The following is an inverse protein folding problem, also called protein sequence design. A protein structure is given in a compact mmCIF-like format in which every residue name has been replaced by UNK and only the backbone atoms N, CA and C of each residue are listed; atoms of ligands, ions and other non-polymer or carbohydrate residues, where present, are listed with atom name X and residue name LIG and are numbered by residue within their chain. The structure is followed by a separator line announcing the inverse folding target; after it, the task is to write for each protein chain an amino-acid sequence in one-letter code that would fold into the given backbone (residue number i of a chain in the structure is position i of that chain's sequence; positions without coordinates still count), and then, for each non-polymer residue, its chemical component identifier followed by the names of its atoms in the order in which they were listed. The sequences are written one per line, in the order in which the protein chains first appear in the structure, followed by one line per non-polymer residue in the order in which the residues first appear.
data_IF_692225267594
#
_entry.id   IF_692225267594
#
_cell.length_a   1.000
_cell.length_b   1.000
_cell.length_c   1.000
_cell.angle_alpha   90.00
_cell.angle_beta   90.00
_cell.angle_gamma   90.00
#
_symmetry.space_group_name_H-M   'P 1'
#
loop_
_entity.id
_entity.type
_entity.pdbx_description
1 polymer ?
#
# COMPACT_ATOMS: atom_id res chain seq x y z
N UNK A 1 3.26 50.34 -15.03
CA UNK A 1 2.55 49.13 -13.90
C UNK A 1 2.61 47.82 -14.54
N UNK A 2 2.35 47.57 -15.93
CA UNK A 2 2.91 46.19 -16.73
C UNK A 2 4.31 46.13 -16.89
N UNK A 3 5.04 46.71 -16.58
CA UNK A 3 6.50 46.18 -16.61
C UNK A 3 7.25 45.90 -15.94
N UNK A 4 6.89 46.05 -14.14
CA UNK A 4 7.34 45.72 -13.16
C UNK A 4 7.01 44.84 -12.95
N UNK A 5 5.97 43.73 -13.51
CA UNK A 5 5.26 42.28 -13.13
C UNK A 5 6.15 41.77 -13.78
N UNK A 6 6.82 42.04 -15.74
CA UNK A 6 7.36 41.25 -16.31
C UNK A 6 8.61 40.65 -15.59
N UNK A 7 9.74 41.42 -15.04
CA UNK A 7 10.66 42.26 -14.30
C UNK A 7 10.64 41.12 -12.62
N UNK A 8 9.46 40.80 -12.15
CA UNK A 8 9.38 39.94 -10.92
C UNK A 8 8.86 38.74 -11.25
N UNK A 9 8.67 38.25 -12.39
CA UNK A 9 8.58 36.93 -12.65
C UNK A 9 9.79 36.56 -13.52
N UNK A 10 10.72 37.33 -13.99
CA UNK A 10 12.06 37.01 -14.51
C UNK A 10 12.88 36.95 -13.00
N UNK A 11 13.04 37.61 -11.89
CA UNK A 11 13.55 37.58 -11.12
C UNK A 11 12.90 36.29 -9.82
N UNK A 12 12.00 35.72 -10.23
CA UNK A 12 11.38 34.48 -9.71
C UNK A 12 11.51 33.25 -10.20
N UNK A 13 12.01 33.14 -11.83
CA UNK A 13 12.32 32.45 -12.69
C UNK A 13 13.94 32.12 -12.64
N UNK A 14 14.76 33.08 -12.20
CA UNK A 14 16.14 33.37 -11.74
C UNK A 14 16.47 32.90 -10.60
N UNK A 15 15.79 32.90 -9.72
CA UNK A 15 16.06 32.71 -8.55
C UNK A 15 15.37 31.12 -8.40
N UNK A 16 14.64 30.28 -8.72
CA UNK A 16 14.51 29.33 -9.39
C UNK A 16 15.32 28.31 -10.02
N UNK A 17 16.13 29.09 -10.83
CA UNK A 17 17.20 28.54 -11.93
C UNK A 17 18.42 28.46 -11.13
N UNK A 18 18.88 29.34 -10.09
CA UNK A 18 19.97 29.08 -9.22
C UNK A 18 19.83 28.73 -8.26
N UNK A 19 18.91 27.94 -7.61
CA UNK A 19 19.03 27.14 -6.63
C UNK A 19 19.10 25.79 -6.45
N UNK A 20 19.01 25.16 -7.72
CA UNK A 20 18.97 23.72 -7.92
C UNK A 20 20.57 23.70 -8.72
N UNK A 21 21.65 23.94 -8.46
CA UNK A 21 22.53 23.39 -9.30
C UNK A 21 23.48 23.32 -8.06
N UNK A 22 24.03 22.00 -8.02
CA UNK A 22 24.87 21.12 -7.05
C UNK A 22 25.76 21.59 -8.47
N UNK A 23 27.12 21.65 -8.53
CA UNK A 23 28.30 21.69 -9.33
C UNK A 23 28.90 20.00 -8.54
N UNK A 24 28.99 18.94 -8.78
CA UNK A 24 30.52 18.34 -8.96
C UNK A 24 29.49 17.20 -9.89
N UNK A 25 29.96 16.51 -10.86
CA UNK A 25 29.76 15.51 -11.73
C UNK A 25 30.23 14.06 -10.86
N UNK A 26 29.01 13.05 -11.50
CA UNK A 26 29.00 11.77 -11.35
C UNK A 26 28.05 10.94 -11.31
N UNK A 27 27.46 10.84 -12.55
CA UNK A 27 25.82 9.67 -12.33
C UNK A 27 24.50 10.66 -12.88
N UNK A 28 24.34 11.82 -13.63
CA UNK A 28 23.71 12.46 -14.48
C UNK A 28 23.50 11.77 -15.82
N UNK A 29 22.57 10.47 -15.79
CA UNK A 29 22.10 10.28 -16.98
C UNK A 29 21.80 11.22 -17.54
N UNK A 30 21.57 11.97 -18.23
CA UNK A 30 21.10 13.00 -19.51
C UNK A 30 19.65 13.26 -19.39
N UNK A 31 19.13 13.89 -18.52
CA UNK A 31 18.08 14.78 -18.27
C UNK A 31 18.29 16.46 -18.23
N UNK A 32 18.32 16.80 -19.58
CA UNK A 32 18.20 18.46 -19.47
C UNK A 32 17.04 18.97 -18.93
N UNK A 33 16.71 19.93 -18.57
CA UNK A 33 15.71 20.85 -18.63
C UNK A 33 14.99 20.94 -19.27
N UNK A 34 13.13 21.32 -19.10
CA UNK A 34 12.21 21.66 -20.17
C UNK A 34 12.93 22.91 -20.96
N UNK A 35 12.58 22.91 -22.66
CA UNK A 35 13.15 24.31 -23.39
C UNK A 35 11.81 24.92 -22.32
N UNK A 36 12.38 26.30 -22.50
CA UNK A 36 12.19 27.47 -21.81
C UNK A 36 10.90 27.52 -22.43
N UNK A 37 10.27 27.86 -23.63
CA UNK A 37 9.27 28.58 -23.97
C UNK A 37 7.94 27.50 -23.40
N UNK A 38 8.16 25.87 -23.33
CA UNK A 38 7.45 25.23 -22.82
C UNK A 38 7.27 25.02 -21.36
N UNK A 39 8.49 25.21 -20.88
CA UNK A 39 8.52 25.23 -18.99
C UNK A 39 7.36 26.52 -18.67
N UNK A 40 7.46 27.85 -19.38
CA UNK A 40 6.57 28.88 -19.52
C UNK A 40 4.65 28.08 -19.56
N UNK A 41 4.96 27.90 -20.56
CA UNK A 41 3.52 26.84 -21.11
C UNK A 41 2.90 26.15 -20.06
N UNK A 42 3.97 25.04 -19.43
CA UNK A 42 3.68 24.42 -18.26
C UNK A 42 2.96 25.29 -16.99
N UNK A 43 3.94 26.06 -16.11
CA UNK A 43 3.88 26.60 -15.24
C UNK A 43 2.88 27.72 -15.52
N UNK A 44 2.51 28.38 -16.43
CA UNK A 44 1.35 28.90 -17.00
C UNK A 44 0.21 27.95 -16.91
N UNK A 45 0.15 27.26 -17.42
CA UNK A 45 -1.43 25.72 -17.39
C UNK A 45 -1.24 25.57 -15.34
N UNK A 46 -0.21 25.19 -14.84
CA UNK A 46 -0.02 25.03 -13.49
C UNK A 46 -1.09 26.12 -12.75
N UNK A 47 -0.49 27.16 -12.42
CA UNK A 47 -0.91 28.33 -12.02
C UNK A 47 -2.65 28.41 -11.97
N UNK A 48 -3.01 28.60 -13.75
CA UNK A 48 -3.89 28.54 -14.35
C UNK A 48 -5.10 27.48 -13.22
N UNK A 49 -4.96 26.75 -13.41
CA UNK A 49 -5.45 25.46 -12.68
C UNK A 49 -5.29 25.56 -11.26
N UNK A 50 -4.23 25.68 -10.81
CA UNK A 50 -4.28 26.26 -9.17
C UNK A 50 -5.54 27.00 -8.94
N UNK A 51 -4.91 28.68 -9.40
CA UNK A 51 -6.40 29.62 -9.37
C UNK A 51 -7.54 29.01 -9.51
N UNK A 52 -7.86 28.20 -10.50
CA UNK A 52 -9.07 28.22 -11.01
C UNK A 52 -9.98 26.79 -9.91
N UNK A 53 -9.19 25.84 -9.22
CA UNK A 53 -9.10 24.72 -8.07
C UNK A 53 -9.26 25.10 -7.05
N UNK A 54 -8.49 26.08 -6.55
CA UNK A 54 -7.98 26.62 -5.63
C UNK A 54 -6.93 25.66 -4.32
N UNK A 55 -6.59 24.50 -5.47
CA UNK A 55 -4.99 24.06 -5.00
C UNK A 55 -4.71 23.50 -6.03
N UNK A 56 -3.31 22.94 -5.91
CA UNK A 56 -2.22 22.60 -6.93
C UNK A 56 -2.38 21.16 -6.52
N UNK A 57 -3.40 20.45 -6.21
CA UNK A 57 -3.63 18.76 -5.93
C UNK A 57 -4.71 17.99 -6.36
N UNK A 58 -4.76 16.59 -6.46
CA UNK A 58 -6.43 16.51 -6.95
C UNK A 58 -7.06 15.87 -7.91
N UNK A 59 -7.97 15.19 -7.63
CA UNK A 59 -8.48 15.02 -9.20
C UNK A 59 -9.17 16.48 -10.44
N UNK A 60 -9.52 17.42 -9.84
CA UNK A 60 -9.94 18.58 -10.65
C UNK A 60 -8.88 19.25 -11.04
N UNK A 61 -7.91 19.66 -10.15
CA UNK A 61 -6.83 20.21 -10.69
C UNK A 61 -5.64 19.13 -11.87
N UNK A 62 -5.51 18.06 -11.57
CA UNK A 62 -4.81 16.98 -12.24
C UNK A 62 -6.10 17.21 -13.82
N UNK A 63 -6.97 16.83 -14.05
CA UNK A 63 -8.01 17.11 -14.86
C UNK A 63 -7.60 18.66 -15.75
N UNK A 64 -7.40 19.64 -14.97
CA UNK A 64 -7.33 20.99 -15.61
C UNK A 64 -6.16 20.76 -16.36
N UNK A 65 -4.65 20.22 -15.85
CA UNK A 65 -3.48 20.31 -15.97
C UNK A 65 -3.39 19.72 -17.41
N UNK A 66 -4.23 18.38 -17.47
CA UNK A 66 -3.85 17.12 -18.76
C UNK A 66 -4.62 18.07 -19.88
N UNK A 67 -5.67 18.67 -19.93
CA UNK A 67 -6.50 19.89 -20.48
C UNK A 67 -5.88 20.84 -20.75
N UNK A 68 -5.09 21.37 -20.42
CA UNK A 68 -4.14 22.82 -20.86
C UNK A 68 -2.86 22.51 -20.48
N UNK A 69 -2.43 21.83 -20.45
CA UNK A 69 -0.86 21.81 -20.51
C UNK A 69 -0.24 20.64 -21.98
N UNK A 70 0.74 21.52 -22.54
CA UNK A 70 0.91 20.76 -23.85
C UNK A 70 1.61 19.00 -23.85
N UNK A 71 0.34 18.34 -24.70
CA UNK A 71 0.79 16.78 -24.21
C UNK A 71 2.39 16.48 -24.43
N UNK A 72 2.12 15.61 -23.66
CA UNK A 72 3.71 14.27 -24.03
C UNK A 72 4.37 14.17 -25.21
N UNK A 73 5.18 14.63 -25.94
CA UNK A 73 5.22 14.30 -27.31
C UNK A 73 6.57 13.49 -27.09
N UNK A 74 6.95 12.60 -25.98
CA UNK A 74 7.74 11.43 -25.97
C UNK A 74 7.92 10.60 -24.37
N UNK A 75 8.24 9.52 -24.13
CA UNK A 75 8.02 8.88 -22.64
C UNK A 75 9.35 9.83 -22.00
N UNK A 76 10.14 10.51 -22.42
CA UNK A 76 11.72 11.16 -21.64
C UNK A 76 10.60 12.61 -21.60
N UNK A 77 9.89 13.42 -21.91
CA UNK A 77 8.87 14.46 -21.65
C UNK A 77 8.44 14.10 -20.85
N UNK A 78 7.48 13.04 -21.12
CA UNK A 78 6.29 12.76 -19.99
C UNK A 78 7.17 12.00 -18.26
N UNK A 79 8.36 11.70 -18.35
CA UNK A 79 8.80 12.20 -16.78
C UNK A 79 9.19 13.39 -16.35
N UNK A 80 10.00 14.16 -17.10
CA UNK A 80 10.19 15.72 -17.04
C UNK A 80 9.17 16.48 -16.52
N UNK A 81 7.98 16.27 -17.61
CA UNK A 81 6.53 17.18 -17.45
C UNK A 81 6.04 16.58 -15.89
N UNK A 82 6.37 15.20 -15.48
CA UNK A 82 5.68 14.72 -13.92
C UNK A 82 6.40 15.33 -12.84
N UNK A 83 7.70 15.65 -12.97
CA UNK A 83 9.00 16.10 -12.30
C UNK A 83 8.67 18.01 -12.01
N UNK A 84 8.13 18.46 -12.69
CA UNK A 84 7.60 19.61 -13.15
C UNK A 84 6.61 19.50 -12.29
N UNK A 85 5.58 19.04 -12.26
CA UNK A 85 3.94 19.09 -11.85
C UNK A 85 4.03 19.11 -10.59
N UNK A 86 5.24 17.79 -9.79
CA UNK A 86 5.14 17.33 -8.88
C UNK A 86 6.08 18.39 -8.06
N UNK A 87 7.12 18.91 -8.18
CA UNK A 87 7.56 20.55 -7.74
C UNK A 87 7.09 21.16 -7.35
N UNK A 88 6.29 21.84 -8.76
CA UNK A 88 4.78 22.92 -8.57
C UNK A 88 3.85 22.71 -7.55
N UNK A 89 3.03 21.41 -7.61
CA UNK A 89 2.49 21.01 -6.32
C UNK A 89 2.85 20.56 -4.97
N UNK A 90 4.24 20.66 -4.69
CA UNK A 90 5.13 20.24 -3.51
C UNK A 90 5.67 21.49 -3.15
N UNK A 91 5.00 22.74 -3.90
CA UNK A 91 5.81 23.94 -3.19
C UNK A 91 4.79 24.75 -2.90
N UNK A 92 3.72 24.31 -2.43
CA UNK A 92 2.34 24.68 -2.00
C UNK A 92 1.89 24.28 -1.52
N UNK A 93 1.12 24.89 -0.33
CA UNK A 93 0.74 24.42 1.27
C UNK A 93 -0.75 24.16 0.87
N UNK A 94 -1.00 23.85 0.34
CA UNK A 94 -2.60 22.88 -0.02
C UNK A 94 -2.71 21.70 0.67
N UNK A 95 -3.91 21.91 1.71
CA UNK A 95 -4.22 20.60 2.30
C UNK A 95 -4.61 19.65 1.40
N UNK A 96 -4.64 17.88 2.26
CA UNK A 96 -4.90 16.98 1.75
C UNK A 96 -5.94 17.10 0.64
N UNK A 97 -6.32 16.58 -0.26
CA UNK A 97 -7.61 16.76 -1.63
C UNK A 97 -8.38 16.44 -0.84
N UNK A 98 -10.08 16.44 -0.69
CA UNK A 98 -11.21 15.85 -0.24
C UNK A 98 -10.89 14.48 -0.15
N UNK A 99 -11.36 13.68 0.86
CA UNK A 99 -11.64 12.44 1.32
C UNK A 99 -13.13 11.94 0.42
N UNK A 100 -12.30 11.05 -0.22
CA UNK A 100 -13.97 10.30 -0.90
C UNK A 100 -14.96 10.01 0.20
N UNK A 101 -14.09 9.12 1.23
CA UNK A 101 -15.56 8.08 2.21
C UNK A 101 -14.48 8.06 3.50
N UNK A 102 -15.03 8.88 4.46
CA UNK A 102 -13.66 8.20 6.03
C UNK A 102 -15.02 7.01 6.45
N UNK A 103 -14.39 6.35 7.08
CA UNK A 103 -15.40 4.44 7.75
C UNK A 103 -14.09 4.42 8.88
N UNK A 104 -14.94 3.37 9.87
CA UNK A 104 -13.93 3.15 11.05
C UNK A 104 -13.80 1.62 10.96
N UNK A 105 -12.87 1.40 11.56
CA UNK A 105 -11.51 0.29 11.33
C UNK A 105 -11.59 -0.04 12.49
N UNK A 106 -12.19 -1.11 13.22
CA UNK A 106 -11.94 -1.93 14.55
C UNK A 106 -10.73 -3.11 14.19
N UNK A 107 -9.57 -2.95 14.82
CA UNK A 107 -9.20 -4.02 14.97
C UNK A 107 -9.33 -4.71 16.57
N UNK A 108 -9.63 -6.23 16.68
CA UNK A 108 -9.62 -6.98 17.96
C UNK A 108 -8.73 -6.92 18.64
N UNK A 109 -8.82 -7.33 19.86
CA UNK A 109 -7.51 -7.67 20.92
C UNK A 109 -7.03 -8.88 20.10
N UNK A 110 -5.90 -8.74 20.73
CA UNK A 110 -4.77 -9.71 20.38
C UNK A 110 -4.69 -9.79 18.66
N UNK A 111 -4.83 -8.76 18.31
CA UNK A 111 -4.34 -8.32 16.91
C UNK A 111 -4.56 -9.63 15.60
N UNK A 112 -5.49 -10.56 15.96
CA UNK A 112 -5.50 -11.46 14.91
C UNK A 112 -6.74 -11.35 14.00
N UNK A 113 -6.80 -11.56 12.95
CA UNK A 113 -7.96 -11.74 12.00
C UNK A 113 -7.86 -12.91 11.60
N UNK A 114 -7.73 -13.82 12.13
CA UNK A 114 -8.61 -15.25 12.32
C UNK A 114 -9.79 -15.44 12.74
N UNK A 115 -10.97 -14.75 11.36
CA UNK A 115 -12.36 -14.86 12.01
C UNK A 115 -12.66 -13.43 12.89
N UNK A 116 -12.99 -12.41 13.37
CA UNK A 116 -14.31 -12.25 13.93
C UNK A 116 -15.93 -13.02 13.33
N UNK A 117 -15.59 -14.27 13.60
CA UNK A 117 -16.92 -14.69 14.09
C UNK A 117 -17.58 -13.95 15.55
N UNK A 118 -18.20 -13.40 15.62
CA UNK A 118 -18.56 -12.91 17.04
C UNK A 118 -18.33 -13.67 17.65
N UNK A 119 -17.94 -13.90 19.10
CA UNK A 119 -18.89 -14.47 19.95
C UNK A 119 -20.02 -14.76 19.75
N UNK A 120 -21.54 -14.70 19.41
CA UNK A 120 -22.24 -15.12 18.93
C UNK A 120 -22.44 -15.93 17.53
N UNK A 121 -21.37 -15.22 16.77
CA UNK A 121 -21.37 -16.19 15.85
C UNK A 121 -20.91 -17.83 16.23
N UNK A 122 -19.69 -17.91 16.87
CA UNK A 122 -19.42 -18.89 17.80
C UNK A 122 -20.15 -19.39 18.47
N UNK A 123 -20.98 -18.88 19.28
CA UNK A 123 -21.95 -19.56 20.09
C UNK A 123 -23.42 -19.75 19.05
N UNK A 124 -23.55 -19.22 18.04
CA UNK A 124 -24.00 -19.87 17.29
C UNK A 124 -23.72 -21.07 15.93
N UNK A 125 -22.14 -21.27 16.45
CA UNK A 125 -21.69 -22.09 15.38
C UNK A 125 -21.51 -23.59 16.34
N UNK A 126 -21.73 -23.00 17.93
CA UNK A 126 -21.96 -24.10 18.97
C UNK A 126 -22.91 -24.64 19.64
N UNK A 127 -24.23 -23.73 18.81
CA UNK A 127 -25.70 -24.29 19.44
C UNK A 127 -26.19 -25.12 18.04
N UNK A 128 -25.12 -24.96 17.04
CA UNK A 128 -25.52 -25.82 16.17
C UNK A 128 -25.20 -27.41 16.27
N UNK A 129 -25.73 -28.27 16.39
CA UNK A 129 -24.65 -29.73 16.61
C UNK A 129 -23.79 -29.88 15.46
N UNK A 130 -22.76 -30.05 15.80
CA UNK A 130 -21.41 -31.10 14.94
C UNK A 130 -22.48 -31.90 14.05
N UNK A 131 -23.33 -31.90 13.59
CA UNK A 131 -23.90 -32.74 12.56
C UNK A 131 -22.80 -32.82 11.62
N UNK A 132 -21.94 -33.58 11.11
CA UNK A 132 -21.71 -33.85 10.57
C UNK A 132 -21.97 -34.44 9.03
N UNK A 133 -21.85 -33.26 8.18
CA UNK A 133 -22.39 -32.95 6.81
C UNK A 133 -22.30 -34.54 6.10
N UNK A 134 -22.97 -35.49 6.22
CA UNK A 134 -22.60 -36.81 5.56
C UNK A 134 -22.22 -36.31 3.86
N UNK A 135 -20.57 -37.05 3.84
CA UNK A 135 -19.66 -36.51 2.35
C UNK A 135 -19.44 -35.48 2.31
N UNK A 136 -18.93 -34.31 3.51
CA UNK A 136 -18.40 -32.91 2.94
C UNK A 136 -16.65 -33.60 3.10
N UNK A 137 -15.78 -33.08 2.50
CA UNK A 137 -14.43 -32.80 2.61
C UNK A 137 -13.59 -32.70 4.02
N UNK A 138 -12.73 -33.66 4.44
CA UNK A 138 -11.95 -32.94 5.21
C UNK A 138 -10.38 -32.25 4.55
N UNK A 139 -9.93 -31.31 4.72
CA UNK A 139 -8.92 -31.05 3.99
C UNK A 139 -8.01 -29.64 5.11
N UNK A 140 -6.62 -30.07 5.25
CA UNK A 140 -6.12 -29.29 6.34
C UNK A 140 -6.23 -28.12 5.69
N UNK A 141 -6.35 -27.36 4.63
CA UNK A 141 -6.17 -25.63 3.98
C UNK A 141 -7.63 -24.97 3.90
N UNK A 142 -8.79 -26.06 3.72
CA UNK A 142 -10.23 -25.31 3.79
C UNK A 142 -11.13 -25.93 5.04
N UNK A 143 -12.38 -25.00 5.11
CA UNK A 143 -13.43 -24.91 6.11
C UNK A 143 -14.58 -25.03 4.86
N UNK A 144 -15.35 -26.04 5.91
CA UNK A 144 -16.46 -26.40 4.95
C UNK A 144 -17.85 -25.24 5.68
N UNK A 145 -18.50 -24.05 5.11
CA UNK A 145 -19.96 -23.78 5.29
C UNK A 145 -20.81 -24.06 4.20
N UNK A 146 -21.89 -24.61 5.06
CA UNK A 146 -23.68 -25.11 4.15
C UNK A 146 -23.92 -23.95 4.11
N UNK A 147 -24.64 -23.57 3.14
CA UNK A 147 -25.86 -22.87 2.68
C UNK A 147 -25.22 -21.11 2.57
N UNK A 148 -24.33 -21.37 1.83
CA UNK A 148 -23.20 -20.37 1.80
C UNK A 148 -22.90 -19.40 0.41
N UNK A 149 -22.85 -18.55 0.15
CA UNK A 149 -22.18 -18.04 -1.32
C UNK A 149 -21.41 -16.68 -1.47
N UNK A 150 -19.98 -17.36 -1.67
CA UNK A 150 -19.04 -16.28 -2.09
C UNK A 150 -19.16 -15.12 -2.49
N UNK A 151 -19.25 -13.79 -1.76
CA UNK A 151 -18.80 -12.32 -3.02
C UNK A 151 -17.44 -12.94 -3.81
N UNK A 152 -17.60 -12.16 -4.85
CA UNK A 152 -16.03 -11.57 -5.20
C UNK A 152 -16.17 -12.18 -7.12
N UNK A 153 -15.42 -12.03 -7.56
CA UNK A 153 -15.57 -12.92 -9.29
C UNK A 153 -15.47 -14.23 -8.90
N UNK A 154 -15.64 -15.18 -10.24
CA UNK A 154 -15.06 -16.38 -10.62
C UNK A 154 -13.79 -16.42 -11.39
N UNK A 155 -12.62 -16.77 -10.42
CA UNK A 155 -11.53 -17.29 -11.00
C UNK A 155 -10.89 -18.71 -11.62
N UNK A 156 -9.88 -18.74 -12.24
CA UNK A 156 -9.76 -19.86 -12.95
C UNK A 156 -10.64 -20.70 -13.97
N UNK A 157 -10.71 -21.76 -14.12
CA UNK A 157 -11.49 -22.24 -15.44
C UNK A 157 -13.22 -22.42 -14.52
N UNK A 158 -13.89 -21.88 -14.82
CA UNK A 158 -15.33 -22.26 -14.66
C UNK A 158 -16.21 -23.19 -15.25
N UNK A 159 -17.07 -23.61 -14.56
CA UNK A 159 -18.07 -24.63 -15.06
C UNK A 159 -17.34 -26.11 -15.18
N UNK A 160 -16.56 -26.75 -14.52
CA UNK A 160 -15.59 -27.91 -14.54
C UNK A 160 -16.27 -28.86 -13.24
N UNK A 161 -16.76 -30.00 -14.05
CA UNK A 161 -16.92 -31.29 -13.17
C UNK A 161 -15.93 -31.17 -12.42
N UNK A 162 -15.95 -31.56 -10.69
CA UNK A 162 -14.79 -31.87 -9.92
C UNK A 162 -15.24 -32.50 -8.72
N UNK A 163 -14.61 -33.75 -7.79
CA UNK A 163 -15.17 -33.64 -6.44
C UNK A 163 -14.05 -32.21 -5.73
N UNK A 164 -14.73 -31.89 -4.68
CA UNK A 164 -14.53 -31.59 -3.39
C UNK A 164 -12.81 -31.48 -3.45
N UNK A 165 -12.19 -32.65 -3.19
CA UNK A 165 -10.81 -32.49 -2.96
C UNK A 165 -9.95 -32.25 -4.32
N UNK A 166 -10.78 -32.19 -5.82
CA UNK A 166 -9.81 -31.66 -6.72
C UNK A 166 -10.18 -30.37 -7.19
N UNK A 167 -11.15 -30.01 -6.38
CA UNK A 167 -11.37 -28.38 -6.32
C UNK A 167 -10.48 -27.75 -5.10
N UNK A 168 -10.17 -28.59 -3.95
CA UNK A 168 -9.51 -27.82 -2.65
C UNK A 168 -8.03 -28.07 -3.61
N UNK A 169 -7.70 -29.04 -4.90
CA UNK A 169 -5.95 -28.94 -5.17
C UNK A 169 -5.77 -27.93 -6.12
N UNK A 170 -7.04 -27.87 -6.93
CA UNK A 170 -7.16 -27.03 -8.34
C UNK A 170 -7.23 -25.21 -7.69
N UNK A 171 -7.83 -25.29 -6.61
CA UNK A 171 -7.86 -23.93 -6.16
C UNK A 171 -6.57 -23.76 -5.29
N UNK A 172 -5.91 -24.35 -4.83
CA UNK A 172 -4.40 -24.31 -4.29
C UNK A 172 -3.25 -23.74 -5.55
N UNK A 173 -3.58 -24.48 -6.44
CA UNK A 173 -3.39 -24.18 -7.86
C UNK A 173 -3.58 -22.29 -8.40
N UNK A 174 -4.38 -22.24 -7.85
CA UNK A 174 -4.73 -20.65 -8.34
C UNK A 174 -4.46 -19.87 -7.28
N UNK A 175 -3.66 -18.66 -7.71
CA UNK A 175 -3.33 -17.84 -7.18
C UNK A 175 -4.28 -16.92 -6.48
N UNK A 176 -5.32 -16.75 -7.39
CA UNK A 176 -6.15 -15.85 -6.78
C UNK A 176 -7.31 -16.15 -6.12
N UNK A 177 -7.58 -17.72 -6.18
CA UNK A 177 -8.39 -18.72 -5.18
C UNK A 177 -8.57 -18.57 -3.76
N UNK A 178 -9.11 -17.90 -3.15
CA UNK A 178 -9.71 -17.91 -1.73
C UNK A 178 -10.48 -19.40 -1.21
N UNK A 179 -11.17 -19.85 -1.99
CA UNK A 179 -12.13 -21.00 -1.79
C UNK A 179 -13.27 -20.89 -3.03
N UNK A 180 -13.81 -22.00 -2.70
CA UNK A 180 -14.65 -22.69 -4.27
C UNK A 180 -16.33 -23.35 -3.48
N UNK A 181 -17.12 -23.04 -4.24
CA UNK A 181 -18.44 -23.19 -4.37
C UNK A 181 -19.01 -24.73 -4.83
N UNK A 182 -20.22 -24.96 -4.44
CA UNK A 182 -20.80 -25.67 -4.82
C UNK A 182 -22.54 -25.89 -4.66
N UNK A 183 -23.12 -25.88 -6.23
CA UNK A 183 -24.78 -25.94 -5.71
C UNK A 183 -24.82 -26.85 -5.23
N UNK A 184 -26.29 -27.42 -4.80
CA UNK A 184 -26.79 -28.64 -3.53
C UNK A 184 -25.75 -29.17 -3.00
N UNK A 185 -26.52 -29.96 -2.03
CA UNK A 185 -25.78 -31.12 -1.11
C UNK A 185 -24.91 -32.21 -1.51
N UNK A 186 -26.13 -32.92 -2.39
CA UNK A 186 -25.74 -33.84 -3.45
C UNK A 186 -24.25 -33.49 -4.12
N UNK A 187 -23.90 -32.77 -4.25
CA UNK A 187 -22.62 -32.09 -4.88
C UNK A 187 -21.23 -32.53 -4.10
N UNK A 188 -21.55 -32.77 -2.58
CA UNK A 188 -20.45 -33.14 -1.75
C UNK A 188 -20.17 -34.60 -2.23
N UNK A 189 -21.03 -35.51 -2.81
CA UNK A 189 -20.75 -37.11 -2.65
C UNK A 189 -20.46 -37.54 -4.28
N UNK A 190 -19.93 -36.35 -4.76
CA UNK A 190 -19.44 -36.77 -6.36
C UNK A 190 -18.87 -35.65 -7.19
N UNK A 191 -18.56 -35.25 -8.54
CA UNK A 191 -18.23 -34.21 -8.93
C UNK A 191 -19.18 -33.53 -9.51
N UNK A 192 -19.23 -32.70 -9.12
CA UNK A 192 -19.69 -31.52 -9.62
C UNK A 192 -19.50 -29.90 -10.01
N UNK A 193 -20.24 -29.26 -10.84
CA UNK A 193 -19.54 -27.43 -11.22
C UNK A 193 -18.90 -27.45 -9.77
N UNK A 194 -18.04 -26.20 -10.19
CA UNK A 194 -17.67 -25.97 -9.39
C UNK A 194 -17.08 -24.19 -9.68
N UNK A 195 -17.34 -23.55 -8.86
CA UNK A 195 -17.28 -22.22 -9.06
C UNK A 195 -15.98 -21.69 -7.79
N UNK A 196 -14.98 -21.16 -8.50
CA UNK A 196 -13.26 -20.51 -7.40
C UNK A 196 -13.75 -19.19 -7.12
N UNK A 197 -13.42 -18.90 -6.01
CA UNK A 197 -14.13 -17.44 -6.00
C UNK A 197 -12.80 -16.61 -5.40
N UNK A 198 -12.43 -15.25 -5.85
CA UNK A 198 -11.62 -14.57 -5.60
C UNK A 198 -11.47 -13.96 -4.38
N UNK A 199 -12.74 -14.26 -3.59
CA UNK A 199 -13.23 -13.85 -2.23
C UNK A 199 -13.98 -14.95 -1.42
N UNK A 200 -13.55 -15.72 -0.57
CA UNK A 200 -13.85 -16.63 0.52
C UNK A 200 -14.70 -16.43 1.69
N UNK A 201 -14.18 -15.07 2.18
CA UNK A 201 -14.07 -14.58 3.40
C UNK A 201 -15.91 -14.06 3.35
N UNK A 202 -16.11 -13.20 2.21
CA UNK A 202 -17.96 -12.23 2.65
C UNK A 202 -18.66 -13.06 2.08
N UNK A 203 -19.46 -13.41 2.54
CA UNK A 203 -20.61 -15.02 2.30
C UNK A 203 -21.65 -14.11 2.48
N UNK A 204 -22.73 -14.38 1.93
CA UNK A 204 -24.31 -14.27 1.72
C UNK A 204 -25.22 -15.88 2.17
N UNK A 205 -26.14 -15.47 2.53
CA UNK A 205 -27.32 -16.92 2.92
C UNK A 205 -27.91 -17.34 2.06
N UNK A 206 -26.88 -18.58 1.39
CA UNK A 206 -27.77 -19.09 0.30
C UNK A 206 -27.79 -20.30 0.48
N UNK A 207 -29.01 -20.91 0.59
CA UNK A 207 -29.55 -22.25 1.27
C UNK A 207 -28.95 -24.02 0.35
N UNK A 208 -28.94 -23.68 -1.11
CA UNK A 208 -28.37 -24.51 -2.23
C UNK A 208 -27.00 -24.32 -2.57
N UNK A 209 -26.31 -23.47 -1.70
CA UNK A 209 -24.88 -23.31 -2.11
C UNK A 209 -24.12 -23.91 -1.03
N UNK A 210 -22.78 -24.45 -0.99
CA UNK A 210 -21.65 -25.41 -0.32
C UNK A 210 -20.34 -24.67 -0.41
N UNK A 211 -19.89 -24.02 0.69
CA UNK A 211 -18.64 -23.48 0.37
C UNK A 211 -17.77 -24.08 1.09
N UNK A 212 -16.57 -23.92 -0.02
CA UNK A 212 -14.82 -24.36 1.22
C UNK A 212 -14.32 -23.07 1.17
N UNK A 213 -14.29 -22.63 2.28
CA UNK A 213 -13.16 -21.12 2.60
C UNK A 213 -11.65 -21.86 2.55
N UNK A 214 -10.91 -21.14 1.97
CA UNK A 214 -9.10 -21.74 1.87
C UNK A 214 -9.05 -21.08 3.47
N UNK A 215 -8.43 -21.85 4.30
CA UNK A 215 -7.86 -21.50 5.49
C UNK A 215 -6.60 -21.16 5.53
N UNK A 216 -6.58 -20.03 6.33
CA UNK A 216 -5.03 -19.44 6.17
C UNK A 216 -4.35 -20.59 6.81
N UNK A 217 -2.88 -20.41 6.68
CA UNK A 217 -1.75 -21.30 7.29
C UNK A 217 -2.50 -21.02 8.82
N UNK A 218 -2.07 -22.14 9.99
CA UNK A 218 -2.69 -21.73 11.55
C UNK A 218 -1.64 -20.67 11.93
N UNK A 219 -2.21 -19.37 11.90
CA UNK A 219 -1.64 -18.23 12.40
C UNK A 219 -2.02 -18.03 13.91
N UNK A 220 -3.44 -18.85 14.36
CA UNK A 220 -4.10 -18.96 15.21
C UNK A 220 -3.26 -18.99 16.88
N UNK A 221 -2.05 -19.82 16.33
CA UNK A 221 -1.56 -19.77 17.77
C UNK A 221 -0.62 -18.57 18.20
N UNK A 222 -1.00 -17.45 16.98
CA UNK A 222 -0.25 -15.65 17.53
C UNK A 222 -1.27 -15.09 18.38
N UNK A 223 -2.70 -15.41 17.84
CA UNK A 223 -3.62 -14.45 18.64
C UNK A 223 -3.40 -15.12 20.31
N UNK A 224 -3.38 -15.87 20.76
CA UNK A 224 -2.91 -16.27 22.19
C UNK A 224 -2.04 -15.25 22.81
N UNK A 225 -0.90 -14.99 21.64
CA UNK A 225 0.43 -14.38 22.19
C UNK A 225 -0.06 -12.52 22.54
N UNK A 226 -0.71 -12.52 22.18
CA UNK A 226 -1.32 -10.46 21.95
C UNK A 226 -2.21 -10.51 23.43
N UNK A 227 -2.91 -11.24 23.90
CA UNK A 227 -4.34 -10.95 24.64
C UNK A 227 -4.25 -9.96 25.92
N UNK A 228 -3.20 -9.71 25.88
CA UNK A 228 -2.83 -8.22 26.71
C UNK A 228 -3.41 -6.74 25.87
N UNK A 229 -3.55 -6.70 24.46
CA UNK A 229 -3.70 -5.60 23.43
C UNK A 229 -4.87 -5.57 23.32
N UNK A 230 -5.34 -4.48 23.86
CA UNK A 230 -7.07 -3.98 23.85
C UNK A 230 -7.09 -3.75 22.26
N UNK A 231 -8.65 -3.42 21.92
CA UNK A 231 -9.35 -3.42 21.04
C UNK A 231 -9.02 -1.95 20.64
N UNK A 232 -8.62 -1.47 19.24
CA UNK A 232 -8.50 0.01 18.83
C UNK A 232 -9.33 0.22 17.54
N UNK A 233 -9.93 1.25 17.55
CA UNK A 233 -10.80 1.80 16.46
C UNK A 233 -10.16 2.76 15.73
N UNK A 234 -10.12 2.89 14.56
CA UNK A 234 -9.39 3.89 13.48
C UNK A 234 -10.63 4.76 12.65
N UNK A 235 -10.05 6.31 12.50
CA UNK A 235 -10.74 6.50 11.82
C UNK A 235 -10.16 6.77 10.49
N UNK A 236 -10.70 5.71 9.47
CA UNK A 236 -9.91 5.65 7.64
C UNK A 236 -10.58 6.80 6.90
N UNK A 237 -9.52 7.68 6.75
CA UNK A 237 -9.77 8.42 5.29
C UNK A 237 -9.43 7.92 3.85
N UNK A 238 -10.85 7.31 2.98
CA UNK A 238 -10.03 6.59 1.34
C UNK A 238 -10.36 8.06 0.56
N UNK A 239 -9.11 7.58 0.14
CA UNK A 239 -8.49 9.09 -0.69
C UNK A 239 -8.79 8.48 -2.16
N UNK A 240 -8.63 7.10 -2.40
CA UNK A 240 -9.14 6.07 -3.73
C UNK A 240 -9.04 4.83 -3.24
N UNK A 241 -10.31 4.63 -3.72
CA UNK A 241 -10.79 3.31 -4.08
C UNK A 241 -10.09 2.19 -4.48
N UNK A 242 -9.45 2.14 -5.76
CA UNK A 242 -8.58 1.52 -6.48
C UNK A 242 -7.74 2.50 -7.57
N UNK A 243 -6.28 1.66 -7.46
CA UNK A 243 -5.87 0.99 -6.48
C UNK A 243 -5.79 1.80 -4.91
N UNK A 244 -6.28 1.01 -3.75
CA UNK A 244 -6.67 1.87 -2.26
C UNK A 244 -5.18 2.81 -2.07
N UNK A 245 -5.81 4.03 -1.64
CA UNK A 245 -4.91 5.01 -0.97
C UNK A 245 -6.21 5.49 0.28
N UNK A 246 -5.33 5.21 1.46
CA UNK A 246 -6.23 5.37 2.58
C UNK A 246 -5.33 6.05 3.69
N UNK A 247 -5.94 7.01 4.50
CA UNK A 247 -5.31 7.55 5.69
C UNK A 247 -5.51 7.10 6.88
N UNK A 248 -5.18 6.54 7.87
CA UNK A 248 -5.41 5.77 9.03
C UNK A 248 -5.11 7.00 9.73
N UNK A 249 -6.17 7.63 10.38
CA UNK A 249 -5.79 8.54 11.87
C UNK A 249 -5.78 8.16 12.73
N UNK A 250 -4.43 9.04 13.47
CA UNK A 250 -4.41 8.84 14.67
C UNK A 250 -3.84 7.25 15.12
N UNK A 251 -3.30 6.49 13.81
CA UNK A 251 -2.61 5.02 14.32
C UNK A 251 -1.91 4.99 15.76
N UNK A 252 -1.15 5.59 15.55
CA UNK A 252 0.51 5.33 16.85
C UNK A 252 -0.02 6.62 17.81
N UNK A 253 0.03 6.37 18.70
CA UNK A 253 0.09 7.19 20.65
C UNK A 253 1.95 8.05 20.38
N UNK A 254 1.75 9.28 20.85
CA UNK A 254 3.22 10.13 20.95
C UNK A 254 4.02 8.74 21.40
N UNK A 255 4.03 8.33 22.42
CA UNK A 255 5.14 7.43 23.20
C UNK A 255 5.51 6.02 22.25
N UNK A 256 4.24 5.77 21.42
CA UNK A 256 4.79 4.20 20.74
C UNK A 256 5.41 4.76 19.27
N UNK A 257 5.34 5.90 19.06
CA UNK A 257 6.27 7.01 17.94
C UNK A 257 7.63 6.80 18.23
N UNK A 258 7.95 7.31 19.71
CA UNK A 258 8.82 7.53 20.59
C UNK A 258 9.73 6.60 20.60
N UNK A 259 9.37 5.40 20.99
CA UNK A 259 9.76 3.85 20.79
C UNK A 259 10.22 3.50 19.27
N UNK A 260 9.75 4.00 18.60
CA UNK A 260 9.95 3.26 17.04
C UNK A 260 11.06 4.26 16.53
N UNK A 261 11.27 5.79 17.08
CA UNK A 261 12.35 6.73 16.88
C UNK A 261 13.58 6.21 17.40
N UNK A 262 13.54 5.21 19.01
CA UNK A 262 14.24 4.97 19.76
C UNK A 262 15.25 3.52 18.95
N UNK A 263 14.59 2.61 18.14
CA UNK A 263 15.08 1.76 17.74
C UNK A 263 15.36 2.03 16.40
N UNK A 264 15.07 3.08 15.62
CA UNK A 264 15.56 3.31 14.26
C UNK A 264 16.33 4.13 14.09
N UNK A 265 16.69 5.15 15.21
CA UNK A 265 17.75 5.70 15.48
C UNK A 265 17.48 6.90 15.24
N UNK A 266 17.67 7.94 16.68
CA UNK A 266 16.96 9.40 16.38
C UNK A 266 17.96 10.17 16.53
N UNK A 267 17.07 11.27 15.42
CA UNK A 267 18.11 13.04 14.69
C UNK A 267 19.41 13.00 13.73
N UNK A 268 20.28 12.28 14.82
CA UNK A 268 21.77 12.30 15.08
C UNK A 268 22.29 11.07 14.35
N UNK A 269 21.83 9.68 14.52
CA UNK A 269 21.94 8.54 14.90
C UNK A 269 21.96 7.17 13.38
N UNK A 270 21.26 7.81 12.54
CA UNK A 270 20.85 7.22 11.17
C UNK A 270 21.71 7.60 9.99
N UNK A 271 22.42 6.48 9.77
CA UNK A 271 23.17 6.40 7.97
C UNK A 271 22.17 7.39 7.07
N UNK A 272 22.83 7.33 6.21
CA UNK A 272 22.18 8.05 4.61
C UNK A 272 21.82 6.50 3.98
N UNK A 273 20.54 7.01 3.49
CA UNK A 273 20.04 6.01 3.07
C UNK A 273 20.44 5.36 1.58
N UNK A 274 20.27 3.77 1.62
CA UNK A 274 20.95 3.63 -0.37
C UNK A 274 19.63 3.03 -0.95
N UNK A 275 19.70 2.91 -2.23
CA UNK A 275 18.87 2.52 -3.44
C UNK A 275 19.08 1.09 -3.44
N UNK A 276 17.91 0.47 -4.01
CA UNK A 276 17.83 -1.02 -4.40
C UNK A 276 19.39 -1.30 -4.91
N UNK A 277 20.07 -0.58 -6.10
CA UNK A 277 21.68 -1.25 -6.52
C UNK A 277 22.30 -0.88 -5.76
N UNK A 278 22.57 -0.51 -5.16
CA UNK A 278 23.73 0.30 -3.89
C UNK A 278 24.33 1.34 -4.66
N UNK A 279 24.74 2.59 -3.32
CA UNK A 279 25.06 3.44 -3.21
C UNK A 279 24.01 4.93 -3.08
N UNK A 280 25.20 5.51 -2.82
CA UNK A 280 24.33 7.33 -1.84
C UNK A 280 23.85 7.71 -3.39
N UNK A 281 22.51 8.01 -3.53
CA UNK A 281 21.97 8.67 -4.94
C UNK A 281 21.60 10.00 -4.55
N UNK A 282 21.57 10.60 -5.38
CA UNK A 282 21.02 12.53 -5.48
C UNK A 282 18.88 11.95 -5.49
N UNK A 283 19.18 10.81 -5.65
CA UNK A 283 17.64 10.41 -5.95
C UNK A 283 16.67 10.08 -4.57
N UNK A 284 17.37 9.83 -3.74
CA UNK A 284 16.69 9.94 -2.25
C UNK A 284 17.48 10.12 -1.04
N UNK A 285 17.36 11.62 -0.85
CA UNK A 285 17.93 12.79 0.14
C UNK A 285 17.16 12.28 1.61
N UNK A 286 17.58 10.93 2.04
CA UNK A 286 17.10 10.79 3.24
C UNK A 286 18.01 9.81 4.17
N UNK A 287 18.01 9.51 5.46
CA UNK A 287 18.37 8.78 6.54
C UNK A 287 17.58 7.71 6.55
N UNK A 288 18.42 6.06 6.70
CA UNK A 288 17.49 5.39 7.10
C UNK A 288 18.13 4.17 8.40
N UNK A 289 17.15 3.47 8.94
CA UNK A 289 18.07 2.16 9.40
C UNK A 289 16.34 1.25 9.31
N UNK A 290 16.72 -0.04 9.75
CA UNK A 290 16.13 -0.76 9.69
C UNK A 290 15.48 -1.57 11.03
N UNK A 291 14.19 -1.79 11.32
CA UNK A 291 13.93 -2.11 12.68
C UNK A 291 13.54 -3.63 12.73
N UNK A 292 13.82 -4.56 13.27
CA UNK A 292 13.61 -5.94 13.21
C UNK A 292 12.81 -6.02 14.68
N UNK A 293 11.48 -6.08 14.73
CA UNK A 293 11.30 -6.24 16.50
C UNK A 293 10.97 -8.06 16.61
N UNK A 294 11.52 -8.24 17.75
CA UNK A 294 11.15 -9.51 17.55
C UNK A 294 10.12 -9.91 18.02
N UNK A 295 8.96 -10.57 17.52
CA UNK A 295 7.96 -11.03 17.15
C UNK A 295 7.35 -11.77 18.45
N UNK A 296 8.90 -12.90 18.53
CA UNK A 296 8.34 -13.55 20.09
C UNK A 296 8.33 -12.43 21.31
N UNK A 297 8.01 -11.43 21.56
CA UNK A 297 8.29 -11.20 22.54
C UNK A 297 6.98 -9.93 22.42
N UNK A 298 5.84 -10.67 22.86
CA UNK A 298 4.30 -10.00 23.06
C UNK A 298 4.21 -9.14 23.91
N UNK A 299 5.20 -8.67 24.66
CA UNK A 299 5.17 -7.54 25.98
C UNK A 299 5.79 -6.13 25.16
N UNK A 300 6.34 -6.39 24.03
CA UNK A 300 7.04 -5.11 23.52
C UNK A 300 6.08 -3.72 22.42
N UNK A 301 6.14 -2.80 22.64
CA UNK A 301 5.42 -1.87 22.32
C UNK A 301 5.43 -1.87 20.78
N UNK A 302 7.07 -1.71 20.32
CA UNK A 302 7.41 -2.03 18.96
C UNK A 302 6.13 -3.19 18.23
N UNK A 303 6.47 -5.09 18.91
CA UNK A 303 6.23 -5.83 18.56
C UNK A 303 4.40 -5.70 18.46
N UNK A 304 3.40 -5.30 19.05
CA UNK A 304 2.15 -4.85 19.39
C UNK A 304 1.74 -3.97 18.09
N UNK A 305 2.83 -2.66 18.26
CA UNK A 305 1.93 -1.80 17.25
C UNK A 305 2.46 -2.25 15.67
N UNK A 306 3.61 -2.85 15.22
CA UNK A 306 3.99 -3.67 14.13
C UNK A 306 2.52 -4.95 13.74
N UNK A 307 2.31 -5.50 15.07
CA UNK A 307 1.57 -6.48 14.69
C UNK A 307 -0.16 -5.78 14.29
N UNK A 308 -0.45 -5.04 14.83
CA UNK A 308 -1.39 -3.82 14.42
C UNK A 308 -1.74 -3.30 13.28
N UNK A 309 -0.42 -3.01 12.63
CA UNK A 309 0.18 -2.34 11.50
C UNK A 309 -0.48 -3.29 10.21
N UNK A 310 0.00 -4.23 10.57
CA UNK A 310 -0.19 -5.41 9.47
C UNK A 310 -1.93 -6.23 9.67
N UNK A 311 -3.07 -6.06 11.29
CA UNK A 311 -4.06 -5.96 11.12
C UNK A 311 -4.81 -5.24 10.38
N UNK A 312 -4.55 -3.84 10.72
CA UNK A 312 -5.38 -3.04 10.09
C UNK A 312 -4.91 -2.71 8.52
N UNK A 313 -3.88 -3.43 7.93
CA UNK A 313 -3.67 -3.61 6.60
C UNK A 313 -4.66 -4.72 5.83
N UNK A 314 -4.72 -5.76 6.76
CA UNK A 314 -5.19 -6.95 6.23
C UNK A 314 -6.88 -6.79 6.56
N UNK A 315 -7.39 -5.82 7.69
CA UNK A 315 -8.93 -5.42 7.57
C UNK A 315 -9.04 -4.40 6.28
N UNK A 316 -8.47 -3.41 6.11
CA UNK A 316 -8.74 -2.95 4.85
C UNK A 316 -8.49 -3.75 3.72
N UNK A 317 -7.46 -4.60 3.17
CA UNK A 317 -7.09 -4.96 1.91
C UNK A 317 -7.34 -6.08 1.60
N UNK A 318 -8.06 -7.00 2.89
CA UNK A 318 -8.31 -8.23 2.67
C UNK A 318 -6.78 -9.13 2.35
N UNK A 319 -5.70 -8.43 2.40
CA UNK A 319 -4.59 -9.47 1.63
C UNK A 319 -4.10 -10.53 2.86
N UNK A 320 -3.68 -11.74 1.96
CA UNK A 320 -3.22 -12.24 3.08
C UNK A 320 -1.56 -11.80 3.84
N UNK A 321 -1.44 -11.07 4.32
CA UNK A 321 -0.91 -10.33 5.31
C UNK A 321 -0.22 -10.49 6.50
N UNK A 322 1.12 -10.82 6.68
CA UNK A 322 1.12 -11.21 8.19
C UNK A 322 2.78 -10.88 8.83
N UNK A 323 3.65 -10.46 10.16
CA UNK A 323 4.78 -10.02 10.54
C UNK A 323 5.61 -11.02 10.14
N UNK A 324 5.56 -12.44 10.74
CA UNK A 324 6.89 -13.23 10.05
C UNK A 324 7.18 -13.21 8.63
N UNK A 325 8.58 -13.45 8.67
CA UNK A 325 9.24 -13.70 7.38
C UNK A 325 9.47 -11.90 6.54
N UNK A 326 8.72 -11.56 7.09
CA UNK A 326 8.14 -9.74 6.06
C UNK A 326 9.76 -9.13 6.19
N UNK A 327 9.72 -7.69 5.28
CA UNK A 327 10.57 -7.15 5.52
C UNK A 327 10.59 -6.85 6.49
N UNK A 328 11.89 -5.72 6.90
CA UNK A 328 12.09 -5.06 8.24
C UNK A 328 11.22 -3.48 8.21
N UNK A 329 10.75 -3.22 9.57
CA UNK A 329 10.37 -1.77 9.66
C UNK A 329 11.58 -0.88 9.01
N UNK A 330 11.58 -0.04 7.75
CA UNK A 330 12.25 0.81 7.38
C UNK A 330 11.84 2.34 7.91
N UNK A 331 13.12 2.53 9.39
CA UNK A 331 13.10 4.18 10.13
C UNK A 331 13.56 5.08 8.63
N UNK A 332 13.02 6.04 8.44
CA UNK A 332 13.35 6.95 7.71
C UNK A 332 13.19 8.49 7.95
N UNK A 333 14.71 9.45 8.14
CA UNK A 333 14.58 10.63 8.17
C UNK A 333 14.73 11.56 7.77
N UNK A 334 14.39 12.54 7.00
CA UNK A 334 14.69 13.75 6.24
C UNK A 334 14.55 14.91 7.15
N UNK A 335 16.09 15.69 7.21
CA UNK A 335 16.44 16.48 8.58
C UNK A 335 17.17 17.71 7.86
N UNK A 336 17.26 17.80 6.90
CA UNK A 336 17.97 19.37 6.17
C UNK A 336 16.44 19.67 5.45
N UNK A 337 17.05 20.79 4.78
CA UNK A 337 16.05 21.88 4.04
C UNK A 337 16.22 20.86 1.97
N UNK A 338 15.09 20.41 1.36
CA UNK A 338 15.47 19.88 0.17
C UNK A 338 15.40 18.75 0.44
N UNK A 339 16.03 17.72 1.44
CA UNK A 339 15.58 16.19 1.90
C UNK A 339 14.43 15.96 0.98
N UNK A 340 14.30 15.32 0.20
CA UNK A 340 13.49 14.43 -0.32
C UNK A 340 13.47 12.85 -0.64
N UNK A 341 12.13 12.52 -1.83
CA UNK A 341 12.35 11.12 -2.32
C UNK A 341 11.64 11.55 -3.33
N UNK A 342 12.27 11.30 -4.50
CA UNK A 342 12.22 11.61 -5.91
C UNK A 342 11.15 10.25 -6.36
N UNK A 343 10.38 10.61 -7.61
CA UNK A 343 9.10 9.56 -8.04
C UNK A 343 10.05 8.47 -8.04
N UNK A 344 8.61 7.17 -7.36
CA UNK A 344 9.25 5.92 -7.59
C UNK A 344 8.31 4.85 -7.71
N UNK A 345 8.29 3.54 -7.48
CA UNK A 345 7.30 2.77 -6.86
C UNK A 345 7.83 1.81 -6.10
N UNK A 346 7.12 1.17 -4.79
CA UNK A 346 7.74 0.27 -4.48
C UNK A 346 7.55 -0.96 -4.53
N UNK A 347 6.43 -1.03 -5.35
CA UNK A 347 6.07 -2.82 -5.66
C UNK A 347 6.19 -2.90 -7.62
N UNK A 348 5.91 -3.13 -8.18
CA UNK A 348 5.35 -3.18 -9.86
C UNK A 348 3.79 -2.22 -9.43
N UNK A 349 4.44 -1.80 -10.58
CA UNK A 349 3.65 -0.55 -10.90
C UNK A 349 3.27 0.04 -12.84
N UNK A 350 3.49 -1.54 -13.16
CA UNK A 350 3.30 -1.58 -14.69
C UNK A 350 2.21 -2.23 -15.70
N UNK A 351 1.19 -2.39 -14.30
CA UNK A 351 0.36 -2.97 -14.90
C UNK A 351 0.25 -4.69 -15.24
N UNK A 352 0.91 -5.15 -14.26
CA UNK A 352 1.86 -6.70 -14.76
C UNK A 352 1.09 -7.59 -13.94
N UNK A 353 0.72 -8.66 -14.47
CA UNK A 353 0.10 -9.41 -13.48
C UNK A 353 0.73 -9.61 -11.92
N UNK A 354 0.65 -10.48 -10.84
CA UNK A 354 1.05 -10.29 -9.73
C UNK A 354 1.72 -11.54 -9.84
N UNK A 355 2.85 -11.13 -9.06
CA UNK A 355 4.32 -12.69 -8.75
C UNK A 355 3.91 -12.47 -7.24
N UNK A 356 3.54 -13.98 -6.91
CA UNK A 356 3.84 -14.51 -5.73
C UNK A 356 5.57 -14.21 -4.87
N UNK A 357 5.10 -13.38 -3.83
CA UNK A 357 6.52 -12.88 -3.21
C UNK A 357 6.63 -11.29 -3.55
N UNK A 358 5.81 -10.49 -4.41
CA UNK A 358 6.22 -9.26 -4.34
C UNK A 358 5.33 -8.40 -3.36
N UNK A 359 5.90 -6.63 -3.14
CA UNK A 359 4.59 -6.23 -2.15
C UNK A 359 3.72 -6.00 -2.99
N UNK A 360 2.94 -5.81 -1.89
CA UNK A 360 1.31 -6.03 -2.21
C UNK A 360 0.53 -4.36 -2.03
N UNK A 361 1.24 -3.76 -0.97
CA UNK A 361 1.23 -2.61 -0.17
C UNK A 361 1.76 -2.05 0.45
N UNK A 362 1.71 -0.89 1.06
CA UNK A 362 2.81 0.04 1.84
C UNK A 362 2.01 1.19 3.15
N UNK A 363 2.54 0.90 3.81
CA UNK A 363 2.03 1.82 4.93
C UNK A 363 3.23 2.19 5.49
N UNK A 364 3.05 4.17 5.65
CA UNK A 364 4.18 5.02 5.71
C UNK A 364 3.24 5.43 7.23
N UNK A 365 3.46 5.19 8.55
CA UNK A 365 3.23 5.68 9.80
C UNK A 365 4.44 7.36 9.70
N UNK A 366 3.61 8.55 10.02
CA UNK A 366 4.46 9.14 10.33
C UNK A 366 4.63 9.62 11.71
N UNK A 367 6.04 9.47 12.20
CA UNK A 367 5.92 9.76 13.72
C UNK A 367 6.35 11.24 14.27
N UNK A 368 6.75 11.60 13.36
CA UNK A 368 6.91 13.02 13.22
C UNK A 368 6.85 14.16 12.12
N UNK A 369 5.84 14.32 12.15
CA UNK A 369 5.40 15.55 10.98
C UNK A 369 6.42 16.88 10.99
N UNK A 370 6.96 17.37 9.22
CA UNK A 370 7.48 18.77 9.37
C UNK A 370 6.29 19.67 9.83
N UNK A 371 7.54 20.65 9.92
CA UNK A 371 6.76 21.90 10.09
C UNK A 371 6.26 22.29 8.79
N UNK A 372 7.18 22.63 8.02
CA UNK A 372 6.62 22.60 6.22
C UNK A 372 7.32 21.81 5.25
N UNK A 373 6.32 21.29 4.31
CA UNK A 373 7.02 20.45 3.23
C UNK A 373 6.63 18.85 3.85
N UNK A 374 7.41 18.03 2.80
CA UNK A 374 7.71 16.53 3.17
C UNK A 374 6.16 15.97 3.24
N UNK A 375 5.27 16.32 1.92
CA UNK A 375 4.54 15.37 2.05
C UNK A 375 4.54 14.66 1.08
N UNK A 376 3.20 13.35 1.23
CA UNK A 376 3.31 12.17 0.26
C UNK A 376 2.88 12.45 -0.64
N UNK A 377 3.05 12.79 -2.20
CA UNK A 377 2.90 12.85 -3.28
C UNK A 377 2.46 11.90 -4.16
N UNK A 378 1.47 11.35 -5.59
CA UNK A 378 1.41 10.22 -5.95
C UNK A 378 0.88 10.99 -7.13
N UNK A 379 2.00 10.63 -8.43
CA UNK A 379 2.08 11.69 -9.69
C UNK A 379 0.64 11.42 -10.33
N UNK A 380 0.06 10.42 -10.57
CA UNK A 380 -0.89 10.43 -12.09
C UNK A 380 -2.41 11.39 -11.42
N UNK A 381 -2.62 11.66 -10.36
CA UNK A 381 -4.16 12.08 -9.74
C UNK A 381 -3.56 13.36 -8.93
N UNK A 382 -2.70 13.68 -8.66
CA UNK A 382 -1.88 14.67 -7.75
C UNK A 382 -2.25 15.03 -6.61
N UNK A 383 -2.28 13.47 -6.15
CA UNK A 383 -3.19 13.20 -4.50
C UNK A 383 -1.72 13.59 -4.02
N UNK A 384 -2.63 14.35 -3.09
CA UNK A 384 -0.54 14.83 -1.92
C UNK A 384 -1.19 14.67 -0.35
N UNK A 385 -0.77 13.90 0.10
CA UNK A 385 -0.96 13.37 1.74
C UNK A 385 -0.15 14.27 2.55
N UNK A 386 -0.72 15.35 3.19
CA UNK A 386 -0.17 16.40 3.96
C UNK A 386 0.11 15.12 5.61
N UNK A 387 1.98 14.97 5.90
CA UNK A 387 1.63 14.09 7.09
C UNK A 387 1.47 15.41 8.41
N UNK A 388 1.01 14.12 8.82
CA UNK A 388 0.24 14.14 10.33
C UNK A 388 0.77 13.14 11.26
N UNK A 389 1.43 13.24 12.42
CA UNK A 389 2.05 12.83 13.50
C UNK A 389 1.21 11.57 13.57
N UNK A 390 1.12 10.60 14.30
CA UNK A 390 0.61 9.63 14.14
C UNK A 390 -0.17 8.93 13.38
N UNK A 391 -0.51 9.46 12.30
CA UNK A 391 -1.31 9.29 11.04
C UNK A 391 -0.36 7.90 10.10
N UNK A 392 -1.50 7.01 9.24
CA UNK A 392 -0.09 6.07 8.33
C UNK A 392 -0.60 6.29 7.37
N UNK A 393 -0.59 6.57 6.46
CA UNK A 393 -0.40 6.49 4.40
C UNK A 393 -0.50 5.04 4.09
N UNK A 394 -1.84 4.29 3.77
CA UNK A 394 -1.67 2.95 3.23
C UNK A 394 -2.01 3.00 1.89
N UNK A 395 -1.19 2.54 1.05
CA UNK A 395 -1.45 2.38 -0.55
C UNK A 395 -1.24 0.65 -0.73
N UNK A 396 -2.47 0.15 -1.36
CA UNK A 396 -2.15 -0.79 -2.11
C UNK A 396 -2.08 -0.98 -3.59
N UNK A 397 -0.92 -1.85 -4.42
CA UNK A 397 -1.00 -2.30 -5.48
C UNK A 397 -1.40 -3.28 -6.23
N UNK A 398 -1.80 -4.80 -5.59
CA UNK A 398 -2.33 -5.27 -5.99
C UNK A 398 -3.93 -5.32 -6.15
N UNK A 399 -4.32 -6.17 -7.56
CA UNK A 399 -5.79 -5.36 -7.16
C UNK A 399 -6.57 -6.66 -7.17
N UNK A 400 -7.66 -6.76 -6.91
CA UNK A 400 -8.70 -7.89 -6.90
C UNK A 400 -8.91 -8.87 -7.90
N UNK A 401 -8.05 -8.44 -8.80
CA UNK A 401 -8.09 -9.40 -10.52
C UNK A 401 -6.82 -9.92 -10.44
N UNK A 402 -5.75 -9.76 -9.69
CA UNK A 402 -4.66 -10.63 -9.36
C UNK A 402 -3.65 -9.59 -10.12
N UNK A 403 -3.81 -9.04 -10.97
CA UNK A 403 -2.82 -7.65 -11.70
C UNK A 403 -2.61 -6.46 -10.48
N UNK A 404 -1.24 -6.07 -10.49
CA UNK A 404 -0.40 -4.92 -10.12
C UNK A 404 -1.29 -3.86 -10.52
N UNK A 405 -1.32 -2.12 -10.03
CA UNK A 405 -1.63 -1.23 -10.38
C UNK A 405 -0.88 -0.92 -11.33
N UNK A 406 -1.04 -0.14 -12.32
CA UNK A 406 -0.37 0.95 -13.15
C UNK A 406 0.77 2.38 -12.26
N UNK A 407 0.82 3.01 -13.23
CA UNK A 407 1.44 4.56 -12.42
C UNK A 407 0.29 4.97 -11.35
N UNK A 408 -0.33 4.36 -11.11
CA UNK A 408 -1.48 5.34 -9.62
C UNK A 408 -0.96 5.21 -8.84
N UNK A 409 -0.15 3.95 -8.64
CA UNK A 409 0.63 3.87 -7.31
C UNK A 409 1.82 5.01 -7.20
N UNK A 410 2.28 5.30 -8.17
CA UNK A 410 3.87 5.75 -8.26
C UNK A 410 3.71 6.96 -7.36
N UNK A 411 4.69 7.52 -6.40
CA UNK A 411 4.76 8.10 -5.80
C UNK A 411 6.06 8.67 -5.46
N UNK A 412 6.20 9.86 -4.15
CA UNK A 412 7.22 10.72 -4.20
C UNK A 412 7.11 11.12 -2.62
N UNK A 413 8.18 11.68 -1.56
CA UNK A 413 8.40 12.49 -0.74
C UNK A 413 8.59 13.43 -1.71
N UNK A 414 7.90 14.82 -0.98
CA UNK A 414 8.13 16.46 -1.46
C UNK A 414 9.20 16.52 -0.59
N UNK A 415 9.58 17.46 -0.92
CA UNK A 415 11.32 18.74 -0.14
C UNK A 415 10.64 18.69 0.89
N UNK A 416 11.44 18.59 1.84
CA UNK A 416 11.15 19.13 3.04
C UNK A 416 11.48 20.56 3.02
N UNK A 417 10.83 21.41 3.62
CA UNK A 417 11.42 22.67 3.63
C UNK A 417 11.79 23.44 5.08
N UNK A 418 11.03 23.21 5.73
CA UNK A 418 11.09 23.34 7.56
C UNK A 418 10.94 22.06 8.38
N UNK A 419 11.51 22.14 9.69
CA UNK A 419 11.55 21.36 10.76
C UNK A 419 12.25 19.82 10.11
N UNK A 420 11.62 18.73 10.59
CA UNK A 420 12.15 17.56 10.45
C UNK A 420 10.75 16.64 10.11
N UNK A 421 11.55 15.24 9.19
CA UNK A 421 10.09 14.44 9.16
C UNK A 421 11.11 12.96 9.89
N UNK A 422 10.02 12.16 10.30
CA UNK A 422 10.35 10.80 11.19
C UNK A 422 9.20 10.17 9.95
N UNK A 423 9.51 8.94 9.65
CA UNK A 423 8.61 8.14 9.04
C UNK A 423 8.76 6.63 9.58
N UNK A 424 8.29 5.80 9.82
CA UNK A 424 8.77 4.17 9.88
C UNK A 424 7.65 3.84 8.23
N UNK A 425 8.45 2.96 7.58
CA UNK A 425 7.46 2.14 6.12
C UNK A 425 7.25 0.73 6.48
N UNK A 426 6.26 0.20 6.60
CA UNK A 426 6.46 -1.27 6.31
C UNK A 426 5.93 -1.49 4.76
N UNK A 427 7.20 -2.43 4.61
CA UNK A 427 5.92 -3.05 2.70
C UNK A 427 5.48 -3.97 3.34
N UNK A 428 4.24 -4.85 2.51
CA UNK A 428 3.55 -5.80 2.80
C UNK A 428 3.86 -6.74 1.67
N UNK A 429 3.87 -7.80 1.81
CA UNK A 429 4.34 -9.01 1.24
C UNK A 429 3.13 -10.31 1.16
N UNK A 430 2.33 -10.75 0.51
CA UNK A 430 1.46 -11.52 0.63
C UNK A 430 1.65 -13.38 0.98
N UNK A 431 1.23 -14.15 1.38
CA UNK A 431 1.83 -15.22 2.19
C UNK A 431 3.49 -15.76 2.33
N UNK A 432 4.39 -14.65 3.09
CA UNK A 432 5.67 -14.73 3.58
C UNK A 432 5.25 -15.98 5.19
N UNK A 433 6.40 -16.34 4.93
CA UNK A 433 6.57 -17.32 6.58
C UNK A 433 8.12 -16.80 6.78
N UNK A 434 8.33 -17.38 8.31
CA UNK A 434 10.07 -17.39 8.38
C UNK A 434 10.61 -18.05 7.78
N UNK A 435 10.63 -19.33 7.32
CA UNK A 435 11.54 -20.55 5.71
C UNK A 435 10.68 -19.12 4.48
N UNK A 436 9.99 -18.92 3.92
CA UNK A 436 9.41 -18.43 3.14
C UNK A 436 9.59 -16.63 3.23
N UNK A 437 10.59 -16.18 3.47
CA UNK A 437 10.58 -14.66 3.82
C UNK A 437 10.98 -14.00 2.74
N UNK A 438 11.09 -12.54 3.15
CA UNK A 438 11.06 -11.55 1.83
C UNK A 438 12.58 -11.58 1.27
N UNK A 439 13.56 -12.30 1.55
CA UNK A 439 15.47 -12.47 0.95
C UNK A 439 14.67 -13.40 0.11
N UNK A 440 14.66 -14.90 0.45
CA UNK A 440 14.14 -15.45 -0.55
C UNK A 440 12.85 -15.41 -1.97
N UNK A 441 12.08 -14.41 -1.12
CA UNK A 441 10.93 -14.21 -2.15
C UNK A 441 11.32 -13.05 -3.45
N UNK A 442 12.34 -11.85 -2.97
CA UNK A 442 12.83 -11.04 -3.76
C UNK A 442 13.74 -12.11 -4.72
N UNK A 443 14.41 -13.03 -4.27
CA UNK A 443 14.97 -13.86 -5.43
C UNK A 443 14.64 -14.42 -6.53
N UNK A 444 13.20 -15.54 -5.84
CA UNK A 444 12.32 -16.16 -7.21
C UNK A 444 11.53 -15.07 -7.57
N UNK A 445 11.06 -13.42 -7.29
CA UNK A 445 10.43 -12.77 -8.65
C UNK A 445 11.21 -12.02 -9.21
N UNK A 446 12.80 -12.25 -8.94
CA UNK A 446 13.86 -11.65 -9.91
C UNK A 446 14.36 -12.37 -10.58
N UNK A 447 13.98 -13.75 -10.27
CA UNK A 447 14.14 -15.14 -11.53
C UNK A 447 13.00 -15.46 -12.27
N UNK A 448 11.86 -14.79 -11.46
CA UNK A 448 10.26 -15.27 -12.83
C UNK A 448 10.54 -14.27 -13.69
N UNK A 449 10.70 -13.33 -13.32
CA UNK A 449 10.94 -11.92 -14.25
C UNK A 449 11.89 -12.07 -15.12
N UNK A 450 12.87 -12.44 -15.05
CA UNK A 450 14.17 -12.82 -15.60
C UNK A 450 13.58 -14.03 -16.94
N UNK A 451 13.21 -15.06 -16.32
CA UNK A 451 12.71 -16.21 -17.20
C UNK A 451 11.27 -15.84 -17.63
N UNK A 452 10.44 -14.51 -17.60
CA UNK A 452 9.11 -14.32 -18.51
C UNK A 452 8.89 -12.99 -18.95
N UNK A 453 9.99 -12.64 -18.93
CA UNK A 453 10.09 -11.22 -19.40
C UNK A 453 11.37 -10.85 -20.76
N UNK A 454 10.78 -11.77 -22.01
CA UNK A 454 11.17 -12.07 -23.20
C UNK A 454 10.72 -11.35 -24.09
#
# INVERSE_FOLDING_TARGET
MASTRKMALWWAVSCALSAVLPATGQGYENRGPLPDELAVKVYSALETCQQRHGAAAGRAFTQCVNAEAPPAESARFDTVLKEVIRNFSCSQDDPTPPVLRTMDVTVPAGYDACEALSRADADALRERPRERVKGSLRHPDFSYVAGALPAGDDVGPTGRRMTAKEAAEECLSIPECEGFTFPHESSLKGPAEVWFKSIAKRISAAPNWHTYRRQMPDTCSAAQAFDSEEARSYSVDILREQPLLAVIRNFAQPDECAELMRHGGHWDDMGRAYVSKGGQSQYRRSYSANIDPDLKDTSSELTRMVARMFAVTRNLTGYSVWPPGQEPVNAVLYKNPGDEYRVHCDGSCRGSKYVPGERVATGILYCHAPEEGGQTSFSVDNLKVVPNTGDIVLFAYKMGNGQMAGQEVEHSGCPLRKGRKWIATQWYRETLTEEWNWQNAIEKVDQWRHDNVA
#
